data_IF_114774928584
#
_entry.id   IF_114774928584
#
_cell.length_a   1.000
_cell.length_b   1.000
_cell.length_c   1.000
_cell.angle_alpha   90.00
_cell.angle_beta   90.00
_cell.angle_gamma   90.00
#
_symmetry.space_group_name_H-M   'P 1'
#
loop_
_entity.id
_entity.type
_entity.pdbx_description
1 polymer ?
#
# COMPACT_ATOMS: atom_id res chain seq x y z
N UNK A 1 -14.90 -18.13 -4.95
CA UNK A 1 -16.08 -18.18 -5.61
C UNK A 1 -16.13 -18.37 -7.32
N UNK A 2 -16.39 -19.63 -7.77
CA UNK A 2 -16.16 -20.53 -8.85
C UNK A 2 -17.06 -20.01 -10.09
N UNK A 3 -16.92 -19.78 -10.90
CA UNK A 3 -17.79 -20.12 -11.93
C UNK A 3 -17.65 -20.71 -13.09
N UNK A 4 -18.27 -21.52 -13.29
CA UNK A 4 -18.89 -22.92 -14.53
C UNK A 4 -18.79 -22.25 -15.72
N UNK A 5 -18.42 -22.83 -16.42
CA UNK A 5 -18.91 -22.38 -17.95
C UNK A 5 -19.02 -24.09 -18.84
N UNK A 6 -20.18 -24.10 -18.78
CA UNK A 6 -20.97 -25.72 -19.90
C UNK A 6 -21.22 -24.96 -21.59
N UNK A 7 -19.53 -26.10 -22.00
CA UNK A 7 -19.47 -25.61 -23.57
C UNK A 7 -20.00 -27.33 -23.74
N UNK A 8 -20.86 -27.72 -24.77
CA UNK A 8 -21.59 -28.54 -25.14
C UNK A 8 -20.61 -29.71 -25.93
N UNK A 9 -21.16 -31.23 -25.45
CA UNK A 9 -20.62 -32.13 -25.96
C UNK A 9 -19.39 -32.10 -27.23
N UNK A 10 -18.03 -32.10 -26.61
CA UNK A 10 -17.11 -33.35 -27.34
C UNK A 10 -15.96 -33.61 -26.47
N UNK A 11 -15.58 -34.20 -25.84
CA UNK A 11 -14.83 -34.49 -24.62
C UNK A 11 -14.10 -33.37 -23.58
N UNK A 12 -15.14 -33.77 -22.69
CA UNK A 12 -14.50 -32.69 -21.51
C UNK A 12 -12.68 -33.66 -20.91
N UNK A 13 -11.87 -32.53 -21.61
CA UNK A 13 -10.47 -32.68 -20.71
C UNK A 13 -10.62 -31.74 -19.55
N UNK A 14 -10.78 -32.45 -18.96
CA UNK A 14 -10.06 -31.64 -17.41
C UNK A 14 -9.08 -31.30 -17.48
N UNK A 15 -8.55 -30.02 -17.89
CA UNK A 15 -6.83 -29.28 -17.85
C UNK A 15 -7.41 -28.86 -16.23
N UNK A 16 -6.76 -29.25 -15.48
CA UNK A 16 -5.97 -28.77 -14.16
C UNK A 16 -4.24 -28.16 -14.55
N UNK A 17 -5.10 -26.49 -14.39
CA UNK A 17 -3.84 -25.46 -14.85
C UNK A 17 -3.67 -25.77 -13.04
N UNK A 18 -2.53 -26.52 -12.38
CA UNK A 18 -1.76 -26.85 -11.24
C UNK A 18 -0.81 -25.13 -11.39
N UNK A 19 -1.25 -24.06 -10.89
CA UNK A 19 -0.24 -23.30 -10.79
C UNK A 19 1.31 -24.20 -10.43
N UNK A 20 2.13 -23.57 -11.53
CA UNK A 20 3.50 -24.53 -11.26
C UNK A 20 3.82 -24.00 -9.76
N UNK A 21 4.75 -25.54 -9.10
CA UNK A 21 5.76 -25.28 -7.84
C UNK A 21 6.36 -24.12 -8.66
N UNK A 22 7.35 -24.00 -9.62
CA UNK A 22 8.06 -23.33 -10.05
C UNK A 22 7.42 -21.68 -9.87
N UNK A 23 6.06 -21.48 -9.80
CA UNK A 23 5.34 -19.72 -10.01
C UNK A 23 5.68 -19.39 -8.33
N UNK A 24 5.33 -20.59 -7.75
CA UNK A 24 5.23 -20.46 -6.22
C UNK A 24 7.12 -20.10 -5.44
N UNK A 25 7.89 -20.45 -6.45
CA UNK A 25 9.30 -20.88 -5.48
C UNK A 25 9.28 -19.21 -6.30
N UNK A 26 9.00 -18.79 -7.38
CA UNK A 26 9.72 -17.33 -7.69
C UNK A 26 9.21 -16.29 -7.06
N UNK A 27 7.63 -16.36 -6.67
CA UNK A 27 7.51 -15.23 -6.05
C UNK A 27 7.98 -14.66 -3.98
N UNK A 28 7.93 -16.07 -3.82
CA UNK A 28 8.73 -16.16 -2.82
C UNK A 28 10.02 -15.31 -2.04
N UNK A 29 11.35 -15.50 -2.96
CA UNK A 29 12.25 -14.65 -3.15
C UNK A 29 11.79 -13.17 -2.93
N UNK A 30 11.04 -12.59 -3.75
CA UNK A 30 10.55 -11.19 -4.15
C UNK A 30 9.82 -10.55 -3.11
N UNK A 31 8.82 -11.41 -2.30
CA UNK A 31 8.01 -10.86 -1.37
C UNK A 31 9.15 -10.80 0.23
N UNK A 32 9.74 -11.68 0.02
CA UNK A 32 10.98 -11.58 0.86
C UNK A 32 11.96 -10.39 1.01
N UNK A 33 12.29 -9.95 0.03
CA UNK A 33 13.29 -8.82 -1.04
C UNK A 33 12.36 -7.65 -0.38
N UNK A 34 10.76 -7.29 -0.41
CA UNK A 34 10.19 -6.47 -0.35
C UNK A 34 10.36 -5.77 1.26
N UNK A 35 9.69 -7.41 1.77
CA UNK A 35 9.95 -7.13 3.27
C UNK A 35 11.35 -6.48 3.82
N UNK A 36 12.63 -6.64 3.23
CA UNK A 36 13.56 -6.51 3.59
C UNK A 36 13.66 -5.10 2.99
N UNK A 37 13.17 -4.22 1.78
CA UNK A 37 13.49 -3.54 1.21
C UNK A 37 12.79 -2.32 2.63
N UNK A 38 11.06 -2.21 2.72
CA UNK A 38 10.92 -1.87 3.64
C UNK A 38 11.66 -1.55 4.97
N UNK A 39 11.70 -2.91 5.50
CA UNK A 39 12.50 -2.46 6.85
C UNK A 39 13.72 -2.03 7.00
N UNK A 40 14.32 -2.06 6.26
CA UNK A 40 15.78 -1.26 5.87
C UNK A 40 15.08 0.34 5.45
N UNK A 41 14.52 0.43 4.82
CA UNK A 41 13.59 2.20 4.53
C UNK A 41 13.49 2.70 6.01
N UNK A 42 12.69 1.82 6.71
CA UNK A 42 11.94 2.64 7.84
C UNK A 42 13.48 2.41 9.05
N UNK A 43 14.51 1.32 8.77
CA UNK A 43 15.59 1.55 9.95
C UNK A 43 16.43 2.81 9.43
N UNK A 44 16.36 3.48 8.13
CA UNK A 44 17.41 4.56 7.18
C UNK A 44 16.93 5.74 8.50
N UNK A 45 15.61 5.85 8.92
CA UNK A 45 15.41 6.82 8.96
C UNK A 45 15.34 7.15 10.48
N UNK A 46 16.11 8.05 11.20
CA UNK A 46 16.46 8.50 12.64
C UNK A 46 15.39 8.71 13.51
N UNK A 47 15.08 7.60 13.79
CA UNK A 47 13.27 7.36 14.61
C UNK A 47 14.32 7.03 16.22
N UNK A 48 13.41 7.47 17.39
CA UNK A 48 13.32 7.00 18.30
C UNK A 48 13.53 5.52 18.70
N UNK A 49 14.56 5.33 19.19
CA UNK A 49 15.34 3.62 20.06
C UNK A 49 13.28 2.93 20.37
N UNK A 50 12.87 3.63 20.86
CA UNK A 50 11.64 2.96 21.24
C UNK A 50 10.85 2.52 19.56
N UNK A 51 10.66 3.40 18.60
CA UNK A 51 9.69 3.25 17.67
C UNK A 51 10.60 2.36 16.71
N UNK A 52 12.07 2.51 16.77
CA UNK A 52 13.32 1.35 15.99
C UNK A 52 12.79 -0.18 16.31
N UNK A 53 12.70 -0.26 17.47
CA UNK A 53 12.21 -1.21 18.45
C UNK A 53 10.79 -1.85 17.68
N UNK A 54 10.78 -1.05 18.23
CA UNK A 54 8.51 -1.21 17.34
C UNK A 54 9.09 -1.97 16.23
N UNK A 55 9.21 -1.29 15.38
CA UNK A 55 9.30 -1.71 14.01
C UNK A 55 10.03 -3.13 13.77
N UNK A 56 11.02 -3.33 14.34
CA UNK A 56 12.36 -4.25 13.93
C UNK A 56 11.91 -5.67 14.40
N UNK A 57 10.98 -5.22 15.85
CA UNK A 57 10.16 -6.61 16.42
C UNK A 57 9.00 -7.02 16.17
N UNK A 58 7.95 -5.70 16.52
CA UNK A 58 6.49 -5.81 16.93
C UNK A 58 5.98 -6.02 15.25
N UNK A 59 6.25 -5.06 14.24
CA UNK A 59 5.39 -5.13 13.05
C UNK A 59 6.54 -5.96 12.37
N UNK A 60 7.63 -6.04 12.30
CA UNK A 60 8.20 -6.98 11.52
C UNK A 60 8.17 -9.00 11.70
N UNK A 61 7.32 -8.78 13.05
CA UNK A 61 6.90 -10.18 13.56
C UNK A 61 5.70 -10.23 12.70
N UNK A 62 4.95 -9.21 12.70
CA UNK A 62 3.37 -9.53 12.22
C UNK A 62 3.16 -9.73 10.52
N UNK A 63 4.56 -9.30 10.00
CA UNK A 63 5.10 -9.21 8.19
C UNK A 63 5.54 -10.92 8.04
N UNK A 64 5.86 -11.64 8.79
CA UNK A 64 6.28 -12.67 8.58
C UNK A 64 5.69 -13.75 8.14
N UNK A 65 4.49 -13.34 8.14
CA UNK A 65 3.79 -14.54 6.94
C UNK A 65 3.18 -13.88 5.96
N UNK A 66 3.31 -12.49 5.36
CA UNK A 66 2.72 -11.79 4.80
C UNK A 66 3.02 -11.48 3.41
N UNK A 67 1.94 -11.21 2.02
CA UNK A 67 2.98 -10.62 1.13
C UNK A 67 2.70 -9.63 0.76
N UNK A 68 3.87 -8.58 1.03
CA UNK A 68 3.91 -7.07 0.74
C UNK A 68 3.99 -7.05 -0.93
N UNK A 69 3.52 -6.12 -1.25
CA UNK A 69 3.33 -5.97 -2.72
C UNK A 69 4.30 -4.52 -2.92
N UNK A 70 3.90 -3.69 -1.99
CA UNK A 70 5.08 -2.22 -1.72
C UNK A 70 4.69 -1.70 -0.38
N UNK A 71 5.05 -0.55 -0.36
CA UNK A 71 5.04 0.04 1.17
C UNK A 71 5.42 1.56 0.72
N UNK A 72 5.18 2.63 2.12
CA UNK A 72 5.28 3.73 2.22
C UNK A 72 5.75 4.40 3.24
N UNK A 73 6.65 4.72 3.57
CA UNK A 73 7.76 5.61 4.59
C UNK A 73 7.14 7.15 4.21
N UNK A 74 6.64 7.35 5.19
CA UNK A 74 6.97 9.25 6.43
C UNK A 74 8.03 9.20 7.44
N UNK A 75 9.10 10.14 6.53
CA UNK A 75 10.19 10.53 6.99
C UNK A 75 9.57 11.23 8.11
N UNK A 76 8.89 12.16 8.27
CA UNK A 76 8.94 13.28 9.12
C UNK A 76 8.50 13.06 10.39
N UNK A 77 7.26 11.93 9.98
CA UNK A 77 6.31 10.97 11.28
C UNK A 77 7.02 9.72 11.95
N UNK A 78 7.83 9.19 10.79
CA UNK A 78 7.80 7.55 10.73
C UNK A 78 6.79 6.97 10.31
N UNK A 79 5.28 6.96 11.08
CA UNK A 79 4.09 6.43 10.09
C UNK A 79 4.83 5.93 8.37
N UNK A 80 4.57 4.39 8.53
CA UNK A 80 4.15 3.59 7.39
C UNK A 80 3.49 2.74 6.84
N UNK A 81 2.88 2.80 5.34
CA UNK A 81 1.88 2.41 4.90
C UNK A 81 2.25 1.12 4.03
N UNK A 82 1.55 -0.32 4.60
CA UNK A 82 2.24 -1.68 3.88
C UNK A 82 1.04 -1.96 3.08
N UNK A 83 1.51 -2.43 1.81
CA UNK A 83 0.27 -2.78 0.95
C UNK A 83 0.96 -3.97 0.59
N UNK A 84 -0.82 -5.05 0.98
CA UNK A 84 -0.69 -6.42 0.84
C UNK A 84 -1.81 -6.33 -0.79
N UNK A 85 -1.99 -7.96 -1.31
CA UNK A 85 -3.38 -8.06 -2.27
C UNK A 85 -4.33 -7.06 -2.36
N UNK A 86 -4.86 -7.41 -0.80
CA UNK A 86 -6.37 -6.93 -0.50
C UNK A 86 -6.71 -5.90 0.42
N UNK A 87 -5.34 -5.37 1.02
CA UNK A 87 -5.65 -4.47 2.09
C UNK A 87 -3.99 -3.88 2.35
N UNK A 88 -4.67 -2.87 3.06
CA UNK A 88 -2.76 -2.09 3.32
C UNK A 88 -3.20 -2.23 4.78
N UNK A 89 -2.18 -1.96 5.72
CA UNK A 89 -1.58 -1.28 6.72
C UNK A 89 -0.77 -0.49 6.94
N UNK A 90 -1.53 0.52 7.96
CA UNK A 90 -0.84 1.72 8.47
C UNK A 90 -0.39 1.72 9.87
N UNK A 91 1.29 1.76 10.12
CA UNK A 91 1.44 1.39 10.75
C UNK A 91 1.94 3.10 11.79
N UNK A 92 1.55 3.57 12.89
CA UNK A 92 1.35 4.67 13.70
C UNK A 92 2.74 4.27 15.03
N UNK A 93 3.90 4.38 15.02
CA UNK A 93 4.74 4.22 15.88
C UNK A 93 4.83 4.90 17.10
N UNK A 94 3.73 6.31 16.80
CA UNK A 94 3.99 7.44 17.98
C UNK A 94 3.05 6.77 19.16
N UNK A 95 1.97 5.92 18.27
CA UNK A 95 1.24 5.37 19.05
C UNK A 95 0.85 3.85 19.14
N UNK A 96 2.02 3.11 19.09
CA UNK A 96 2.35 1.55 18.83
C UNK A 96 1.45 0.95 18.36
N UNK A 97 0.37 1.70 17.37
CA UNK A 97 -0.82 0.95 16.83
C UNK A 97 -0.68 0.83 15.30
N UNK A 98 -0.75 -0.49 14.85
CA UNK A 98 -1.48 -0.88 13.16
C UNK A 98 -2.59 -1.35 12.92
N UNK A 99 -3.23 -0.06 11.88
CA UNK A 99 -4.20 -0.50 11.59
C UNK A 99 -4.59 -1.12 10.07
N UNK A 100 -4.93 -1.96 10.19
CA UNK A 100 -5.71 -2.84 8.81
C UNK A 100 -6.75 -2.35 8.33
N UNK A 101 -6.68 -1.66 6.89
CA UNK A 101 -7.57 -1.43 6.08
C UNK A 101 -8.09 -2.41 4.72
N UNK A 102 -9.17 -2.81 4.59
CA UNK A 102 -9.87 -3.52 3.52
C UNK A 102 -9.54 -2.99 2.26
N UNK A 103 -9.22 -3.34 1.22
CA UNK A 103 -8.93 -2.45 -0.03
C UNK A 103 -9.74 -1.57 -0.70
N UNK A 104 -11.64 -2.90 -0.77
CA UNK A 104 -12.80 -2.55 -1.48
C UNK A 104 -13.63 -1.30 -0.19
N UNK A 105 -12.77 -0.72 0.58
CA UNK A 105 -13.23 0.52 1.15
C UNK A 105 -12.40 1.75 1.24
N UNK A 106 -11.34 1.53 0.31
CA UNK A 106 -10.09 2.81 -0.02
C UNK A 106 -10.53 3.60 -1.04
N UNK A 107 -10.47 4.54 -0.56
CA UNK A 107 -10.51 5.75 -1.29
C UNK A 107 -9.80 6.40 -1.89
N UNK A 108 -9.33 6.85 -2.99
CA UNK A 108 -8.51 7.54 -3.57
C UNK A 108 -8.65 8.94 -4.05
N UNK A 109 -8.35 10.03 -3.66
CA UNK A 109 -8.90 11.43 -4.14
C UNK A 109 -7.67 12.01 -4.86
N UNK A 110 -8.07 12.45 -5.84
CA UNK A 110 -7.13 13.58 -6.03
C UNK A 110 -7.61 14.81 -7.03
N UNK A 111 -6.64 15.92 -5.99
CA UNK A 111 -7.42 17.49 -6.56
C UNK A 111 -5.84 18.51 -7.37
N UNK A 112 -6.16 18.36 -8.74
CA UNK A 112 -5.41 19.40 -9.34
C UNK A 112 -5.83 20.62 -9.33
N UNK A 113 -5.20 21.41 -9.20
CA UNK A 113 -5.53 23.20 -8.42
C UNK A 113 -4.84 23.80 -9.10
N UNK A 114 -4.36 23.30 -10.23
CA UNK A 114 -3.04 24.08 -10.95
C UNK A 114 -4.10 25.02 -11.92
N UNK A 115 -5.09 24.51 -12.58
CA UNK A 115 -6.41 25.76 -13.27
C UNK A 115 -6.89 26.53 -11.91
N UNK A 116 -7.04 25.96 -10.90
CA UNK A 116 -7.57 27.57 -9.88
C UNK A 116 -6.93 27.94 -9.12
N UNK A 117 -6.79 29.27 -9.45
CA UNK A 117 -5.20 30.19 -8.46
C UNK A 117 -6.17 30.57 -7.49
N UNK A 118 -7.16 30.36 -7.21
CA UNK A 118 -8.13 31.65 -6.15
C UNK A 118 -8.43 30.83 -4.47
N UNK A 119 -8.52 29.36 -4.06
CA UNK A 119 -8.45 29.20 -3.21
C UNK A 119 -8.00 27.84 -2.40
N UNK A 120 -6.57 27.79 -2.45
CA UNK A 120 -6.09 26.59 -1.66
C UNK A 120 -4.65 27.32 -1.06
N UNK A 121 -4.50 26.73 -0.01
CA UNK A 121 -3.19 27.19 0.89
C UNK A 121 -1.56 27.08 0.09
N UNK A 122 -1.68 27.16 -1.37
CA UNK A 122 -0.44 27.08 -2.50
C UNK A 122 0.12 25.79 -2.98
N UNK A 123 -1.34 24.77 -2.25
CA UNK A 123 -1.28 23.21 -2.75
C UNK A 123 -1.93 23.11 -3.85
N UNK A 124 -0.76 22.78 -5.10
CA UNK A 124 -0.83 22.53 -6.65
C UNK A 124 -1.92 21.37 -7.04
N UNK A 125 -1.38 20.11 -6.44
CA UNK A 125 -1.50 19.10 -6.61
C UNK A 125 -1.61 18.19 -5.19
N UNK A 126 -3.30 17.80 -4.47
CA UNK A 126 -3.55 16.72 -3.87
C UNK A 126 -3.82 15.62 -4.32
N UNK A 127 -3.68 14.47 -3.56
CA UNK A 127 -3.97 13.22 -3.55
C UNK A 127 -3.97 12.46 -2.09
N UNK A 128 -5.14 11.87 -1.84
CA UNK A 128 -5.59 11.10 -0.50
C UNK A 128 -5.90 9.76 -0.75
N UNK A 129 -5.17 8.97 -0.10
CA UNK A 129 -5.94 7.70 0.05
C UNK A 129 -6.59 7.72 1.54
N UNK A 130 -7.93 7.21 1.70
CA UNK A 130 -8.75 7.53 2.50
C UNK A 130 -9.74 6.45 2.68
N UNK A 131 -10.25 5.95 4.55
CA UNK A 131 -10.30 4.92 4.45
C UNK A 131 -11.64 5.54 6.09
N UNK A 132 -12.83 5.18 6.12
CA UNK A 132 -13.02 5.13 7.82
C UNK A 132 -13.31 3.73 7.92
N UNK A 133 -13.13 3.34 9.47
CA UNK A 133 -13.36 1.83 10.06
C UNK A 133 -14.63 1.76 10.47
N UNK A 134 -15.21 1.06 10.90
CA UNK A 134 -16.77 0.90 11.36
C UNK A 134 -16.87 1.54 12.99
N UNK A 135 -15.48 1.80 13.68
CA UNK A 135 -14.99 1.78 14.99
C UNK A 135 -14.23 3.05 15.32
N UNK A 136 -14.64 3.63 14.17
CA UNK A 136 -13.94 5.60 13.69
C UNK A 136 -13.26 5.45 13.34
N UNK A 137 -11.89 4.85 13.15
CA UNK A 137 -10.76 4.76 13.14
C UNK A 137 -10.38 5.30 11.42
N UNK A 138 -9.48 6.27 10.84
CA UNK A 138 -9.23 6.63 9.88
C UNK A 138 -8.16 6.65 9.41
N UNK A 139 -8.16 6.42 8.28
CA UNK A 139 -7.07 6.75 6.84
C UNK A 139 -7.05 7.53 6.54
N UNK A 140 -6.08 8.49 6.45
CA UNK A 140 -5.80 9.50 6.04
C UNK A 140 -4.45 9.82 5.41
N UNK A 141 -4.22 9.15 4.17
CA UNK A 141 -2.60 9.23 3.96
C UNK A 141 -2.65 10.02 2.28
N UNK A 142 -1.87 11.32 2.94
CA UNK A 142 -1.79 12.53 1.84
C UNK A 142 -0.46 12.57 0.95
N UNK A 143 -0.08 12.93 -0.03
CA UNK A 143 0.96 13.38 -1.00
C UNK A 143 0.18 14.97 -1.25
N UNK A 144 0.72 15.78 -1.37
CA UNK A 144 0.56 17.16 -1.88
C UNK A 144 2.00 17.49 -2.36
N UNK A 145 1.65 18.80 -2.89
CA UNK A 145 2.84 19.96 -3.42
C UNK A 145 2.54 21.20 -3.81
N UNK A 146 3.47 22.22 -3.50
CA UNK A 146 3.26 23.22 -4.02
C UNK A 146 4.50 24.33 -5.20
N UNK A 147 5.10 22.98 -5.78
CA UNK A 147 6.13 23.38 -6.65
C UNK A 147 5.40 22.62 -7.88
N UNK A 148 5.58 23.26 -9.05
CA UNK A 148 5.17 22.50 -10.50
C UNK A 148 6.43 21.28 -10.42
N UNK A 149 7.73 21.57 -10.27
CA UNK A 149 8.81 20.68 -10.30
C UNK A 149 8.53 19.14 -9.71
N UNK A 150 7.30 19.43 -8.27
CA UNK A 150 7.47 18.30 -7.59
C UNK A 150 6.10 17.28 -8.03
N UNK A 151 5.12 17.70 -9.06
CA UNK A 151 4.01 17.48 -9.58
C UNK A 151 4.43 16.24 -9.76
N UNK A 152 5.44 15.86 -11.17
CA UNK A 152 5.44 14.25 -11.57
C UNK A 152 6.06 13.38 -10.54
N UNK A 153 6.69 13.84 -9.07
CA UNK A 153 6.86 12.67 -8.71
C UNK A 153 5.19 12.37 -7.75
N UNK A 154 4.24 13.39 -7.67
CA UNK A 154 3.01 13.21 -6.26
C UNK A 154 1.92 12.13 -7.71
N UNK A 155 2.37 12.45 -8.83
CA UNK A 155 1.68 12.04 -9.84
C UNK A 155 2.11 10.33 -10.01
N UNK A 156 3.31 9.89 -9.77
CA UNK A 156 4.42 8.77 -9.86
C UNK A 156 3.54 7.89 -8.76
N UNK A 157 3.64 8.44 -7.24
CA UNK A 157 3.24 7.96 -6.19
C UNK A 157 1.40 7.92 -6.65
N UNK A 158 0.46 8.68 -7.09
CA UNK A 158 -0.77 8.02 -7.41
C UNK A 158 -0.89 7.32 -8.19
N UNK A 159 -0.40 7.38 -9.49
CA UNK A 159 -0.18 6.22 -9.90
C UNK A 159 -0.54 4.77 -9.71
N UNK A 160 0.95 4.46 -8.91
CA UNK A 160 1.06 3.18 -8.05
C UNK A 160 0.15 2.99 -6.78
N UNK A 161 -0.49 3.94 -6.59
CA UNK A 161 -1.84 3.67 -5.54
C UNK A 161 -3.35 3.23 -6.63
N UNK A 162 -3.72 4.45 -7.36
CA UNK A 162 -4.63 3.46 -8.67
C UNK A 162 -4.33 2.69 -8.96
N UNK A 163 -2.36 1.83 -10.03
CA UNK A 163 -2.68 1.18 -10.17
C UNK A 163 -2.68 -0.45 -8.99
N UNK A 164 -2.37 -0.56 -7.94
CA UNK A 164 -2.58 -1.10 -7.12
C UNK A 164 -4.36 -1.24 -6.22
N UNK A 165 -5.07 -0.16 -6.38
CA UNK A 165 -6.17 -0.16 -6.23
C UNK A 165 -7.36 -0.64 -7.31
N UNK A 166 -6.93 -0.88 -8.42
CA UNK A 166 -7.54 -1.69 -9.72
C UNK A 166 -6.80 -3.01 -10.03
N UNK A 167 -6.39 -3.54 -9.41
CA UNK A 167 -5.75 -5.08 -9.58
C UNK A 167 -6.87 -5.63 -8.89
#
# INVERSE_FOLDING_TARGET
>A
MIRLVLMKKEKVVFKWDALTWSDMVAEEPVHMLRKQEYLDEVSSLDLPASYATWYNVDVATLLTSTRIVGHEVDDETGQSLVFFDRSLMLCCPESGRMHHYPKHLLHCFVDDNRCDCAEQDGVLFRAELFSISPTGEQLCWEANCRSEMEVPGVQTKVSRWLSWLNQ
#
